data_IF_382977741708
#
_entry.id   IF_382977741708
#
_cell.length_a   1.000
_cell.length_b   1.000
_cell.length_c   1.000
_cell.angle_alpha   90.00
_cell.angle_beta   90.00
_cell.angle_gamma   90.00
#
_symmetry.space_group_name_H-M   'P 1'
#
loop_
_entity.id
_entity.type
_entity.pdbx_description
1 polymer ?
#
# COMPACT_ATOMS: atom_id res chain seq x y z
N UNK A 1 12.58 -24.18 12.93
CA UNK A 1 11.87 -23.38 13.01
C UNK A 1 11.64 -22.29 12.30
N UNK A 2 10.32 -21.93 11.78
CA UNK A 2 10.08 -21.01 10.25
C UNK A 2 10.45 -21.29 8.93
N UNK A 3 10.63 -22.18 8.23
CA UNK A 3 9.92 -22.13 6.91
C UNK A 3 9.61 -20.72 5.85
N UNK A 4 10.12 -20.19 6.47
CA UNK A 4 9.40 -18.50 5.73
C UNK A 4 10.63 -17.72 4.99
N UNK A 5 9.90 -17.64 3.53
CA UNK A 5 11.12 -17.28 2.63
C UNK A 5 11.16 -15.60 2.76
N UNK A 6 12.26 -14.80 2.73
CA UNK A 6 12.11 -12.92 3.61
C UNK A 6 11.70 -12.55 1.96
N UNK A 7 10.54 -11.88 2.10
CA UNK A 7 10.07 -10.96 0.77
C UNK A 7 10.20 -9.67 1.38
N UNK A 8 10.59 -9.23 0.18
CA UNK A 8 10.16 -7.45 0.13
C UNK A 8 8.91 -7.03 0.03
N UNK A 9 8.73 -6.35 1.18
CA UNK A 9 7.28 -5.94 1.29
C UNK A 9 7.18 -4.52 0.97
N UNK A 10 7.99 -3.98 0.17
CA UNK A 10 8.37 -2.28 -0.11
C UNK A 10 7.06 -2.62 -1.58
N UNK A 11 6.29 -1.26 -2.01
CA UNK A 11 5.36 -0.70 -2.62
C UNK A 11 6.00 0.25 -3.27
N UNK A 12 7.34 0.38 -3.75
CA UNK A 12 8.02 2.03 -3.91
C UNK A 12 7.90 1.34 -5.37
N UNK A 13 7.15 2.30 -6.07
CA UNK A 13 7.11 2.57 -7.49
C UNK A 13 6.12 1.28 -7.94
N UNK A 14 5.48 1.02 -7.34
CA UNK A 14 4.54 -0.49 -7.51
C UNK A 14 3.06 0.32 -7.95
N UNK A 15 1.87 0.28 -8.36
CA UNK A 15 0.36 0.72 -8.33
C UNK A 15 -0.12 -0.34 -7.38
N UNK A 16 -0.96 0.70 -6.73
CA UNK A 16 -2.07 0.50 -5.64
C UNK A 16 -3.11 0.54 -6.12
N UNK A 17 -4.58 -0.12 -5.70
CA UNK A 17 -6.06 0.64 -5.77
C UNK A 17 -6.47 0.48 -4.69
N UNK A 18 -6.50 1.43 -4.06
CA UNK A 18 -7.81 1.32 -2.75
C UNK A 18 -8.78 1.88 -2.94
N UNK A 19 -9.77 0.72 -2.57
CA UNK A 19 -11.08 0.94 -2.54
C UNK A 19 -11.94 1.71 -1.26
N UNK A 20 -12.80 2.38 -1.39
CA UNK A 20 -13.34 3.39 -0.04
C UNK A 20 -12.60 4.52 0.01
N UNK A 21 -11.60 4.62 -0.95
CA UNK A 21 -10.72 5.98 -0.05
C UNK A 21 -11.51 7.49 -0.13
N UNK A 22 -12.29 7.65 -0.54
CA UNK A 22 -13.05 8.61 -0.41
C UNK A 22 -13.10 9.21 1.08
N UNK A 23 -12.94 8.44 2.14
CA UNK A 23 -13.15 8.96 3.59
C UNK A 23 -12.26 7.62 4.82
N UNK A 24 -12.47 8.01 5.81
CA UNK A 24 -11.82 7.38 7.05
C UNK A 24 -10.41 6.15 6.56
N UNK A 25 -10.90 4.91 6.87
CA UNK A 25 -9.66 4.31 6.79
C UNK A 25 -9.17 4.44 5.29
N UNK A 26 -9.89 3.94 4.08
CA UNK A 26 -9.62 4.13 2.98
C UNK A 26 -8.54 5.43 2.61
N UNK A 27 -9.12 6.22 3.29
CA UNK A 27 -8.39 7.52 2.63
C UNK A 27 -7.36 7.79 3.51
N UNK A 28 -7.01 7.09 4.80
CA UNK A 28 -5.79 7.36 5.43
C UNK A 28 -4.69 6.27 4.92
N UNK A 29 -5.16 4.97 4.53
CA UNK A 29 -4.31 4.27 4.05
C UNK A 29 -4.06 4.46 2.43
N UNK A 30 -4.46 5.30 1.76
CA UNK A 30 -4.13 5.76 0.59
C UNK A 30 -3.25 6.67 0.17
N UNK A 31 -3.26 7.39 1.68
CA UNK A 31 -1.90 8.69 1.81
C UNK A 31 -0.50 7.70 2.27
N UNK A 32 -1.09 6.64 3.34
CA UNK A 32 0.13 6.04 3.94
C UNK A 32 1.14 5.34 2.51
N UNK A 33 0.41 4.25 1.55
CA UNK A 33 0.72 4.12 0.31
C UNK A 33 1.36 5.25 -0.97
N UNK A 34 0.86 6.16 -1.38
CA UNK A 34 1.76 6.97 -1.59
C UNK A 34 2.72 7.68 -1.04
N UNK A 35 2.85 7.99 0.38
CA UNK A 35 4.09 8.47 1.34
C UNK A 35 5.24 7.37 0.87
N UNK A 36 4.95 5.93 1.08
CA UNK A 36 6.02 4.82 0.51
C UNK A 36 6.33 4.83 -1.01
N UNK A 37 5.34 6.11 -1.82
CA UNK A 37 6.12 5.90 -2.91
C UNK A 37 5.44 5.12 -3.82
N UNK A 38 3.99 4.61 -3.27
CA UNK A 38 3.38 4.02 -4.54
C UNK A 38 2.53 4.74 -5.42
N UNK A 39 1.97 4.08 -6.99
CA UNK A 39 1.16 5.35 -7.60
C UNK A 39 -0.17 4.73 -6.99
N UNK A 40 -1.07 5.74 -6.49
CA UNK A 40 -2.15 4.98 -6.11
C UNK A 40 -3.00 5.35 -6.38
N UNK A 41 -4.01 4.53 -7.36
CA UNK A 41 -5.25 4.43 -7.46
C UNK A 41 -6.76 4.16 -6.59
N UNK A 42 -7.31 5.42 -6.72
CA UNK A 42 -8.55 5.61 -5.41
C UNK A 42 -9.93 5.12 -5.69
#
# INVERSE_FOLDING_TARGET
MSEYKQLSRSVKGLTVLVTGAASGMGRATARVFADEGANVAV
#
